data_IF_046022320123
#
_entry.id   IF_046022320123
#
_cell.length_a   1.000
_cell.length_b   1.000
_cell.length_c   1.000
_cell.angle_alpha   90.00
_cell.angle_beta   90.00
_cell.angle_gamma   90.00
#
_symmetry.space_group_name_H-M   'P 1'
#
loop_
_entity.id
_entity.type
_entity.pdbx_description
1 polymer ?
#
# COMPACT_ATOMS: atom_id res chain seq x y z
N UNK A 1 -60.58 34.53 -4.98
CA UNK A 1 -59.64 33.58 -4.56
C UNK A 1 -58.33 33.66 -5.30
N UNK A 2 -57.51 34.78 -5.35
CA UNK A 2 -56.22 34.44 -6.33
C UNK A 2 -55.00 35.16 -5.64
N UNK A 3 -55.26 35.53 -3.98
CA UNK A 3 -53.90 36.06 -3.63
C UNK A 3 -52.93 34.52 -2.82
N UNK A 4 -53.50 33.75 -2.28
CA UNK A 4 -53.06 32.29 -2.19
C UNK A 4 -52.15 31.56 -2.50
N UNK A 5 -52.24 31.69 -4.05
CA UNK A 5 -51.50 31.02 -5.00
C UNK A 5 -50.36 30.98 -4.97
N UNK A 6 -50.10 32.85 -5.33
CA UNK A 6 -48.97 33.66 -5.29
C UNK A 6 -47.45 33.35 -4.29
N UNK A 7 -47.88 33.05 -3.13
CA UNK A 7 -47.37 33.31 -1.95
C UNK A 7 -46.67 31.83 -1.59
N UNK A 8 -47.38 30.92 -2.50
CA UNK A 8 -46.92 29.29 -2.44
C UNK A 8 -45.96 28.97 -3.78
N UNK A 9 -45.79 29.87 -4.77
CA UNK A 9 -45.38 29.50 -5.31
C UNK A 9 -43.83 30.61 -5.47
N UNK A 10 -43.81 31.68 -4.65
CA UNK A 10 -42.70 32.31 -4.15
C UNK A 10 -41.87 31.49 -3.37
N UNK A 11 -42.55 30.80 -2.70
CA UNK A 11 -41.91 30.00 -1.52
C UNK A 11 -41.04 29.03 -1.83
N UNK A 12 -42.17 27.71 -2.73
CA UNK A 12 -41.94 26.77 -3.67
C UNK A 12 -40.01 27.03 -4.24
N UNK A 13 -40.28 28.13 -5.14
CA UNK A 13 -39.15 28.85 -5.22
C UNK A 13 -38.03 29.90 -4.76
N UNK A 14 -38.29 29.65 -3.87
CA UNK A 14 -36.80 29.81 -2.61
C UNK A 14 -36.87 29.11 -2.56
N UNK A 15 -37.52 28.06 -1.95
CA UNK A 15 -36.68 26.33 -1.38
C UNK A 15 -35.93 25.83 -2.81
N UNK A 16 -36.30 25.76 -3.58
CA UNK A 16 -35.41 25.17 -4.99
C UNK A 16 -33.90 25.92 -5.31
N UNK A 17 -33.92 27.02 -4.59
CA UNK A 17 -32.38 27.91 -5.26
C UNK A 17 -31.52 27.55 -3.92
N UNK A 18 -31.93 26.59 -3.07
CA UNK A 18 -31.15 26.23 -1.74
C UNK A 18 -30.81 24.79 -2.09
N UNK A 19 -30.93 24.82 -3.36
CA UNK A 19 -29.58 23.13 -3.52
C UNK A 19 -28.35 23.19 -2.03
N UNK A 20 -28.22 21.41 -2.04
CA UNK A 20 -26.96 21.78 -0.62
C UNK A 20 -26.00 21.91 -1.68
N UNK A 21 -25.13 22.93 -1.16
CA UNK A 21 -23.73 23.30 -1.12
C UNK A 21 -22.79 21.83 -1.27
N UNK A 22 -23.11 21.04 -2.56
CA UNK A 22 -21.96 19.21 -2.63
C UNK A 22 -20.77 20.33 -2.11
N UNK A 23 -20.18 19.68 -0.74
CA UNK A 23 -19.02 20.32 0.06
C UNK A 23 -18.07 19.68 -1.34
N UNK A 24 -17.74 20.89 -1.61
CA UNK A 24 -16.20 20.98 -2.56
C UNK A 24 -15.00 19.84 -1.44
N UNK A 25 -15.39 18.49 -1.56
CA UNK A 25 -13.86 17.76 -1.41
C UNK A 25 -12.77 18.43 -1.80
N UNK A 26 -11.81 18.70 -0.70
CA UNK A 26 -10.67 19.73 -1.46
C UNK A 26 -10.30 18.51 -2.30
N UNK A 27 -10.39 18.41 -3.93
CA UNK A 27 -9.40 17.77 -4.42
C UNK A 27 -7.70 18.05 -3.65
N UNK A 28 -7.81 16.15 -2.82
CA UNK A 28 -6.51 15.52 -2.29
C UNK A 28 -5.49 16.34 -3.73
N UNK A 29 -4.26 17.43 -3.21
CA UNK A 29 -3.46 17.46 -4.06
C UNK A 29 -2.70 16.19 -4.63
N UNK A 30 -2.85 16.17 -5.95
CA UNK A 30 -2.19 14.75 -6.50
C UNK A 30 -0.82 15.36 -6.48
N UNK A 31 0.27 14.48 -5.76
CA UNK A 31 1.42 14.51 -6.46
C UNK A 31 1.90 14.30 -7.35
N UNK A 32 2.08 15.51 -8.07
CA UNK A 32 2.34 15.43 -9.80
C UNK A 32 3.87 14.60 -9.38
N UNK A 33 3.91 13.18 -9.61
CA UNK A 33 5.70 12.78 -9.52
C UNK A 33 5.94 12.06 -10.77
N UNK A 34 5.92 11.87 -11.91
CA UNK A 34 6.27 11.29 -13.10
C UNK A 34 7.34 11.70 -13.23
N UNK A 35 8.49 11.45 -12.28
CA UNK A 35 9.98 11.52 -12.11
C UNK A 35 9.69 10.11 -11.26
N UNK A 36 10.39 9.43 -12.41
CA UNK A 36 10.79 7.53 -13.09
C UNK A 36 12.03 7.50 -11.90
N UNK A 37 11.06 7.48 -10.25
CA UNK A 37 12.10 6.99 -9.40
C UNK A 37 13.11 5.84 -9.51
N UNK A 38 14.10 5.75 -9.78
CA UNK A 38 14.98 4.68 -9.79
C UNK A 38 15.33 3.90 -8.65
N UNK A 39 15.01 3.06 -8.99
CA UNK A 39 14.11 2.08 -7.51
C UNK A 39 15.79 1.68 -7.40
N UNK A 40 16.52 1.76 -6.03
CA UNK A 40 17.43 1.32 -5.25
C UNK A 40 17.34 -0.20 -4.86
N UNK A 41 18.31 -0.99 -4.78
CA UNK A 41 19.05 -1.65 -4.25
C UNK A 41 18.81 -1.99 -2.78
N UNK A 42 17.77 -2.49 -2.01
CA UNK A 42 18.04 -3.10 -0.48
C UNK A 42 18.21 -4.30 -0.23
N UNK A 43 19.60 -4.58 0.38
CA UNK A 43 20.42 -5.82 0.61
C UNK A 43 20.09 -6.19 2.29
N UNK A 44 19.44 -7.50 2.01
CA UNK A 44 19.55 -8.09 3.70
C UNK A 44 20.09 -9.61 3.77
N UNK A 45 21.12 -9.74 4.34
CA UNK A 45 21.59 -11.10 4.21
C UNK A 45 21.37 -12.13 5.09
N UNK A 46 21.23 -13.18 4.66
CA UNK A 46 20.51 -14.14 5.26
C UNK A 46 21.34 -15.54 5.22
N UNK A 47 21.76 -16.29 6.47
CA UNK A 47 21.63 -17.90 6.30
C UNK A 47 21.37 -18.53 7.19
N UNK A 48 20.80 -19.69 6.48
CA UNK A 48 19.82 -20.62 6.71
C UNK A 48 20.78 -22.20 7.40
N UNK A 49 20.42 -22.69 8.27
CA UNK A 49 20.65 -23.88 8.97
C UNK A 49 20.15 -24.88 7.39
N UNK A 50 20.63 -25.47 6.59
CA UNK A 50 20.16 -26.49 5.61
C UNK A 50 20.21 -27.56 5.76
N UNK A 51 21.82 -27.78 6.00
CA UNK A 51 22.19 -28.97 5.89
C UNK A 51 23.32 -28.92 7.16
N UNK A 52 23.93 -30.15 7.59
CA UNK A 52 24.30 -29.96 9.05
C UNK A 52 24.54 -31.74 9.50
N UNK A 53 25.52 -31.98 10.22
CA UNK A 53 25.39 -32.66 11.01
C UNK A 53 24.64 -33.03 12.86
N UNK A 54 24.73 -32.11 12.86
CA UNK A 54 23.98 -31.56 14.40
C UNK A 54 23.29 -30.33 14.44
N UNK A 55 22.47 -30.00 15.09
CA UNK A 55 21.76 -28.56 15.52
C UNK A 55 20.45 -29.21 14.89
N UNK A 56 19.55 -27.96 15.08
CA UNK A 56 17.96 -27.34 14.05
C UNK A 56 18.51 -27.53 12.82
N UNK A 57 17.78 -28.24 11.85
CA UNK A 57 18.38 -27.97 10.75
C UNK A 57 17.04 -27.03 9.79
N UNK A 58 16.23 -26.21 10.67
CA UNK A 58 14.89 -25.20 10.56
C UNK A 58 14.89 -24.70 9.04
N UNK A 59 16.16 -24.45 8.22
CA UNK A 59 16.67 -23.62 6.83
C UNK A 59 15.90 -24.15 5.89
N UNK A 60 15.23 -25.67 6.40
CA UNK A 60 14.70 -26.04 4.68
C UNK A 60 13.37 -25.81 4.97
N UNK A 61 12.76 -25.39 5.38
CA UNK A 61 11.43 -24.32 5.60
C UNK A 61 11.51 -23.04 5.65
N UNK A 62 12.37 -22.56 6.70
CA UNK A 62 12.27 -20.82 6.39
C UNK A 62 12.88 -20.28 5.53
N UNK A 63 14.04 -21.33 4.08
CA UNK A 63 14.35 -20.69 3.26
C UNK A 63 13.12 -20.17 2.50
N UNK A 64 12.53 -21.37 1.66
CA UNK A 64 11.23 -21.01 1.49
C UNK A 64 9.83 -19.73 1.74
N UNK A 65 9.83 -20.03 3.23
CA UNK A 65 8.93 -19.21 3.79
C UNK A 65 9.73 -17.59 3.54
N UNK A 66 11.13 -17.50 3.41
CA UNK A 66 11.45 -16.05 3.25
C UNK A 66 11.65 -15.50 1.90
N UNK A 67 11.27 -16.39 1.12
CA UNK A 67 11.18 -16.04 -0.29
C UNK A 67 9.77 -15.50 -1.03
N UNK A 68 8.76 -16.49 -0.01
CA UNK A 68 7.31 -15.95 -0.40
C UNK A 68 7.20 -14.59 -0.05
N UNK A 69 7.85 -14.45 1.26
CA UNK A 69 7.85 -12.90 2.35
C UNK A 69 8.31 -11.80 1.45
N UNK A 70 9.70 -12.57 0.65
CA UNK A 70 10.45 -11.29 -0.11
C UNK A 70 9.51 -11.04 -1.16
N UNK A 71 8.99 -11.77 -2.16
CA UNK A 71 8.10 -11.86 -2.87
C UNK A 71 6.98 -10.68 -2.89
N UNK A 72 6.26 -10.99 -1.78
CA UNK A 72 5.24 -10.19 -0.92
C UNK A 72 5.78 -8.92 -0.55
N UNK A 73 6.81 -8.61 -0.40
CA UNK A 73 7.54 -7.10 0.30
C UNK A 73 7.45 -6.11 -0.87
N UNK A 74 8.06 -6.82 -2.12
CA UNK A 74 8.59 -6.27 -3.24
C UNK A 74 7.11 -6.37 -3.73
N UNK A 75 5.64 -6.70 -3.77
CA UNK A 75 4.86 -6.95 -4.91
C UNK A 75 3.81 -5.55 -3.92
N UNK A 76 3.91 -5.14 -2.55
CA UNK A 76 3.32 -4.49 -2.05
C UNK A 76 4.18 -2.80 -2.17
N UNK A 77 3.56 -1.75 -3.46
CA UNK A 77 4.51 -0.79 -4.11
C UNK A 77 4.42 0.60 -2.44
N UNK A 78 3.16 0.71 -1.52
CA UNK A 78 3.29 1.55 -0.44
C UNK A 78 4.39 0.68 0.66
N UNK A 79 4.74 -0.30 0.58
CA UNK A 79 5.60 -0.62 1.89
C UNK A 79 7.38 -0.75 1.78
N UNK A 80 7.69 -0.41 -0.06
CA UNK A 80 9.09 0.21 -0.10
C UNK A 80 9.14 0.73 -1.18
N UNK A 81 8.46 1.98 -0.90
CA UNK A 81 8.75 3.19 -2.37
C UNK A 81 10.05 3.24 -2.69
N UNK A 82 10.20 3.09 -3.72
CA UNK A 82 11.68 3.71 -4.45
C UNK A 82 12.79 2.73 -3.98
N UNK A 83 12.46 1.23 -3.41
CA UNK A 83 13.35 0.09 -2.78
C UNK A 83 12.92 -0.73 -3.31
N UNK A 84 14.19 -1.88 -4.11
CA UNK A 84 13.48 -3.23 -4.79
C UNK A 84 14.47 -3.93 -3.54
N UNK A 85 13.45 -4.73 -2.74
CA UNK A 85 14.62 -5.61 -1.50
C UNK A 85 15.05 -6.67 -1.96
N UNK A 86 16.15 -7.30 -1.60
CA UNK A 86 17.01 -8.64 -2.22
C UNK A 86 17.65 -9.30 -0.92
N UNK A 87 17.74 -10.14 -0.87
CA UNK A 87 18.28 -11.40 0.00
C UNK A 87 19.02 -12.18 -0.32
N UNK A 88 20.53 -12.22 -0.64
CA UNK A 88 21.67 -12.96 -0.70
C UNK A 88 21.54 -13.69 0.82
N UNK A 89 21.63 -15.11 0.22
CA UNK A 89 21.82 -16.39 1.76
C UNK A 89 22.67 -17.01 1.46
N UNK A 90 23.02 -18.11 2.43
CA UNK A 90 24.15 -18.98 2.31
C UNK A 90 23.91 -20.07 3.64
N UNK A 91 24.19 -21.49 3.26
CA UNK A 91 24.03 -22.47 4.40
C UNK A 91 25.14 -22.38 5.65
N UNK A 92 24.75 -22.59 6.72
CA UNK A 92 25.22 -22.34 7.55
C UNK A 92 26.20 -23.74 8.18
N UNK A 93 25.69 -24.88 7.33
CA UNK A 93 26.02 -26.07 7.95
C UNK A 93 26.20 -26.74 9.09
N UNK A 94 25.32 -26.46 10.23
CA UNK A 94 25.45 -26.54 11.47
C UNK A 94 26.30 -27.90 11.90
N UNK A 95 27.62 -27.50 12.44
CA UNK A 95 28.14 -28.59 12.78
C UNK A 95 27.93 -29.11 14.41
N UNK A 96 28.60 -30.54 14.64
CA UNK A 96 28.96 -30.49 16.07
C UNK A 96 29.86 -30.19 16.49
#
# INVERSE_FOLDING_TARGET
MQGRAMLVACWALLLLALGPAQGAVPTRVQPDTSVQKQEKDLYIGAIFPINGTGGWLGGQGCLPAALMALEDVNAEPNLLPGYRMKMPYNDSQVRK
#
